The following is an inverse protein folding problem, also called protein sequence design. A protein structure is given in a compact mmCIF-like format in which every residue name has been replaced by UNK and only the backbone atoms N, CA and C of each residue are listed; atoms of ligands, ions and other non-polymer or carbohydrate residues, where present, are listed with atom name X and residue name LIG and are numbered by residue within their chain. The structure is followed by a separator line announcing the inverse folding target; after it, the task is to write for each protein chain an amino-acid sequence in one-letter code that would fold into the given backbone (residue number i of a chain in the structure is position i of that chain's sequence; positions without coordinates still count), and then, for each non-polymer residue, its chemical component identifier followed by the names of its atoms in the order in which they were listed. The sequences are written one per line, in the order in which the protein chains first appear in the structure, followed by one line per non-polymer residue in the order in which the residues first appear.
data_IF_327373081188
#
_entry.id   IF_327373081188
#
_cell.length_a   1.000
_cell.length_b   1.000
_cell.length_c   1.000
_cell.angle_alpha   90.00
_cell.angle_beta   90.00
_cell.angle_gamma   90.00
#
_symmetry.space_group_name_H-M   'P 1'
#
loop_
_entity.id
_entity.type
_entity.pdbx_description
1 polymer ?
#
# COMPACT_ATOMS: atom_id res chain seq x y z
N UNK A 1 16.42 -11.05 -11.28
CA UNK A 1 15.47 -9.80 -11.17
C UNK A 1 14.69 -9.73 -10.31
N UNK A 2 14.55 -8.87 -9.56
CA UNK A 2 13.81 -9.40 -8.32
C UNK A 2 14.23 -10.13 -6.74
N UNK A 3 15.22 -11.11 -7.49
CA UNK A 3 15.81 -11.60 -5.70
C UNK A 3 16.19 -11.03 -4.46
N UNK A 4 16.10 -9.75 -4.96
CA UNK A 4 16.35 -8.42 -3.97
C UNK A 4 15.90 -8.65 -3.06
N UNK A 5 14.54 -7.81 -3.76
CA UNK A 5 13.19 -7.81 -2.80
C UNK A 5 12.78 -9.27 -2.44
N UNK A 6 13.01 -10.04 -2.85
CA UNK A 6 12.17 -11.82 -2.18
C UNK A 6 13.43 -11.80 -0.82
N UNK A 7 14.66 -11.33 -1.09
CA UNK A 7 15.57 -11.73 -0.03
C UNK A 7 15.44 -10.25 1.37
N UNK A 8 15.02 -9.14 0.94
CA UNK A 8 14.80 -8.17 1.86
C UNK A 8 13.37 -8.67 2.35
N UNK A 9 12.18 -9.59 1.87
CA UNK A 9 11.18 -9.45 2.59
C UNK A 9 11.44 -10.97 3.60
N UNK A 10 11.97 -11.85 3.44
CA UNK A 10 12.50 -12.87 4.47
C UNK A 10 13.32 -12.26 5.39
N UNK A 11 14.32 -11.21 5.11
CA UNK A 11 14.59 -10.31 6.58
C UNK A 11 13.97 -9.81 6.97
N UNK A 12 12.97 -9.32 6.29
CA UNK A 12 11.96 -8.58 7.25
C UNK A 12 11.16 -9.84 8.15
N UNK A 13 10.54 -10.32 7.76
CA UNK A 13 10.15 -11.80 8.49
C UNK A 13 10.86 -11.61 9.80
N UNK A 14 12.07 -12.64 9.26
CA UNK A 14 12.70 -12.55 10.08
C UNK A 14 13.02 -11.76 11.58
N UNK A 15 13.36 -10.78 11.13
CA UNK A 15 13.67 -9.35 11.98
C UNK A 15 12.70 -8.94 12.69
N UNK A 16 11.33 -9.60 12.56
CA UNK A 16 10.27 -9.97 13.52
C UNK A 16 9.84 -10.87 14.34
N UNK A 17 10.84 -11.74 14.29
CA UNK A 17 10.89 -13.20 14.62
C UNK A 17 9.99 -14.21 14.49
N UNK A 18 10.08 -14.31 13.18
CA UNK A 18 8.99 -15.43 11.97
C UNK A 18 9.93 -15.80 11.67
N UNK A 19 10.09 -17.52 11.34
CA UNK A 19 10.55 -18.76 10.93
C UNK A 19 10.22 -18.16 9.34
N UNK A 20 11.34 -17.52 8.36
CA UNK A 20 10.62 -17.36 6.97
C UNK A 20 12.09 -18.32 6.24
N UNK A 21 11.54 -18.48 5.12
CA UNK A 21 12.91 -18.87 3.95
C UNK A 21 11.71 -18.74 2.08
N UNK A 22 13.10 -18.31 1.87
CA UNK A 22 12.70 -18.29 -0.04
C UNK A 22 11.61 -19.70 -0.81
N UNK A 23 11.99 -20.90 -0.26
CA UNK A 23 11.64 -21.96 -0.63
C UNK A 23 10.46 -22.31 0.17
N UNK A 24 9.18 -22.95 -0.93
CA UNK A 24 8.29 -23.80 -0.41
C UNK A 24 8.67 -25.47 -0.16
N UNK A 25 8.42 -25.48 1.15
CA UNK A 25 9.65 -27.62 1.42
C UNK A 25 8.68 -28.44 0.16
N UNK A 26 9.48 -28.62 -0.46
CA UNK A 26 9.07 -29.78 -1.70
C UNK A 26 8.20 -31.00 -0.99
N UNK A 27 8.04 -32.18 -1.89
CA UNK A 27 7.87 -33.37 -2.15
C UNK A 27 9.22 -34.50 -1.39
N UNK A 28 8.64 -34.95 0.27
CA UNK A 28 9.41 -35.51 0.61
C UNK A 28 10.25 -34.60 1.57
N UNK A 29 10.08 -33.07 2.10
CA UNK A 29 10.34 -32.51 3.02
C UNK A 29 9.68 -32.99 4.53
N UNK A 30 10.71 -32.87 5.48
CA UNK A 30 10.46 -33.16 6.78
C UNK A 30 9.23 -32.76 7.13
N UNK A 31 8.70 -32.99 8.04
CA UNK A 31 7.47 -32.56 8.75
C UNK A 31 7.29 -30.72 9.37
N UNK A 32 6.95 -30.21 9.70
CA UNK A 32 7.23 -28.73 9.73
C UNK A 32 6.55 -28.77 11.19
N UNK A 33 7.98 -28.83 11.80
CA UNK A 33 7.52 -28.70 13.41
C UNK A 33 7.50 -27.27 14.46
N UNK A 34 7.81 -26.50 13.42
CA UNK A 34 7.00 -25.00 13.88
C UNK A 34 6.39 -24.13 13.04
N UNK A 35 5.82 -23.04 13.42
CA UNK A 35 5.27 -21.69 12.18
C UNK A 35 5.98 -21.64 11.66
N UNK A 36 6.45 -21.17 10.52
CA UNK A 36 7.30 -20.73 9.49
C UNK A 36 6.36 -20.64 7.84
N UNK A 37 6.89 -19.13 7.67
CA UNK A 37 6.49 -18.41 6.01
C UNK A 37 7.66 -19.17 4.58
N UNK A 38 6.79 -19.14 4.03
CA UNK A 38 7.96 -19.91 2.87
C UNK A 38 7.45 -18.30 1.59
N UNK A 39 8.35 -17.74 1.37
CA UNK A 39 7.91 -16.52 0.42
C UNK A 39 8.19 -16.80 -1.18
N UNK A 40 7.73 -16.49 -1.84
CA UNK A 40 8.29 -16.60 -3.28
C UNK A 40 7.25 -14.99 -4.06
N UNK A 41 8.30 -14.75 -5.14
CA UNK A 41 7.84 -13.38 -6.21
C UNK A 41 7.28 -14.15 -6.72
N UNK A 42 5.90 -13.47 -7.11
CA UNK A 42 4.71 -14.27 -8.21
C UNK A 42 4.71 -13.63 -9.42
N UNK A 43 4.95 -12.24 -9.19
CA UNK A 43 5.25 -10.82 -10.27
C UNK A 43 5.98 -9.52 -10.05
N UNK A 44 6.41 -8.93 -11.37
CA UNK A 44 7.09 -8.25 -11.04
C UNK A 44 7.06 -7.45 -12.19
N UNK A 45 5.95 -6.32 -12.51
CA UNK A 45 5.36 -5.44 -13.24
C UNK A 45 6.62 -4.44 -13.18
N UNK A 46 7.54 -3.87 -14.07
CA UNK A 46 8.50 -2.95 -13.80
C UNK A 46 7.90 -1.85 -14.18
N UNK A 47 7.12 -1.59 -15.37
CA UNK A 47 6.16 -0.81 -16.05
C UNK A 47 5.26 -0.09 -14.94
N UNK A 48 4.29 -0.70 -14.32
CA UNK A 48 3.36 0.05 -13.19
C UNK A 48 4.31 0.04 -11.83
N UNK A 49 5.44 -0.25 -11.78
CA UNK A 49 6.63 0.03 -10.46
C UNK A 49 5.48 -1.33 -9.33
N UNK A 50 5.03 -2.13 -9.40
CA UNK A 50 4.18 -3.15 -8.89
C UNK A 50 5.33 -4.39 -8.63
N UNK A 51 5.33 -5.18 -7.51
CA UNK A 51 5.86 -6.34 -6.91
C UNK A 51 4.59 -7.13 -6.20
N UNK A 52 4.53 -8.29 -6.65
CA UNK A 52 3.52 -8.87 -5.92
C UNK A 52 4.09 -10.40 -5.43
N UNK A 53 3.95 -10.49 -4.21
CA UNK A 53 4.05 -11.97 -3.52
C UNK A 53 3.56 -12.68 -3.20
N UNK A 54 3.85 -13.86 -3.16
CA UNK A 54 3.13 -15.20 -2.61
C UNK A 54 3.84 -15.47 -1.24
N UNK A 55 3.18 -15.37 -0.02
CA UNK A 55 3.47 -16.07 1.34
C UNK A 55 3.03 -16.87 2.05
N UNK A 56 3.32 -18.32 1.68
CA UNK A 56 2.82 -19.73 2.83
C UNK A 56 2.89 -19.21 3.93
N UNK A 57 2.03 -19.21 4.59
CA UNK A 57 2.04 -19.39 6.44
C UNK A 57 1.94 -20.53 6.28
N UNK A 58 3.12 -21.45 7.24
CA UNK A 58 2.55 -23.16 7.49
C UNK A 58 2.83 -23.42 9.06
N UNK A 59 2.22 -23.91 9.76
CA UNK A 59 1.84 -24.39 11.12
C UNK A 59 1.60 -26.01 11.30
N UNK A 60 2.34 -26.18 12.09
CA UNK A 60 2.42 -27.97 12.70
C UNK A 60 0.93 -28.28 12.94
N UNK A 61 0.24 -29.62 12.67
CA UNK A 61 -0.95 -29.69 13.27
C UNK A 61 -1.34 -29.86 14.69
N UNK A 62 0.24 -30.18 15.30
CA UNK A 62 0.03 -29.76 16.66
C UNK A 62 -0.47 -28.73 17.54
N UNK A 63 -0.38 -27.65 16.36
CA UNK A 63 -1.08 -26.42 17.04
C UNK A 63 -2.03 -25.85 16.58
N UNK A 64 -2.68 -26.81 15.98
CA UNK A 64 -4.14 -27.04 15.09
C UNK A 64 -4.55 -25.63 13.90
N UNK A 65 -5.07 -25.77 13.23
CA UNK A 65 -6.18 -24.63 12.33
C UNK A 65 -5.59 -22.87 12.67
N UNK A 66 -6.80 -23.13 14.00
CA UNK A 66 -6.35 -21.90 14.95
C UNK A 66 -4.65 -21.50 15.42
N UNK A 67 -4.18 -21.81 15.51
CA UNK A 67 -2.74 -21.57 15.07
C UNK A 67 -2.02 -21.15 14.09
N UNK A 68 -2.51 -21.79 12.87
CA UNK A 68 -2.26 -21.07 12.01
C UNK A 68 -2.87 -19.60 11.48
N UNK A 69 -3.91 -19.48 11.71
CA UNK A 69 -4.49 -17.99 11.38
C UNK A 69 -4.03 -16.79 12.67
N UNK A 70 -3.40 -17.15 13.35
CA UNK A 70 -2.91 -16.79 13.88
C UNK A 70 -1.73 -15.84 13.62
N UNK A 71 -0.90 -16.71 13.14
CA UNK A 71 0.28 -16.66 12.61
C UNK A 71 0.03 -16.26 11.31
N UNK A 72 -0.67 -16.37 10.21
CA UNK A 72 -0.98 -15.03 9.38
C UNK A 72 -1.43 -14.58 9.35
N UNK A 73 -2.38 -13.46 10.18
CA UNK A 73 -2.57 -13.05 11.10
C UNK A 73 -1.32 -11.74 11.16
N UNK A 74 -0.07 -12.74 12.05
CA UNK A 74 1.01 -11.78 12.47
C UNK A 74 1.52 -11.49 11.41
N UNK A 75 1.77 -12.63 10.50
CA UNK A 75 2.60 -12.01 8.64
C UNK A 75 2.08 -11.15 8.01
N UNK A 76 0.72 -11.11 8.05
CA UNK A 76 -0.44 -10.22 7.63
C UNK A 76 0.22 -8.22 8.14
N UNK A 77 0.00 -8.33 9.29
CA UNK A 77 0.58 -7.14 10.12
C UNK A 77 1.72 -6.90 10.19
N UNK A 78 2.47 -7.62 10.06
CA UNK A 78 4.02 -6.95 9.73
C UNK A 78 4.34 -6.92 8.47
N UNK A 79 3.68 -7.73 6.92
CA UNK A 79 3.64 -7.15 5.82
C UNK A 79 2.94 -5.60 6.12
N UNK A 80 2.30 -5.43 6.14
CA UNK A 80 0.99 -4.76 6.46
C UNK A 80 1.78 -2.84 6.56
N UNK A 81 2.77 -3.21 8.09
CA UNK A 81 3.37 -2.21 8.65
C UNK A 81 4.31 -1.66 7.45
N UNK A 82 5.11 -2.82 6.95
CA UNK A 82 6.48 -2.48 5.76
C UNK A 82 5.69 -1.67 4.38
N UNK A 83 4.29 -1.32 4.60
CA UNK A 83 3.89 -0.85 3.18
C UNK A 83 3.38 -1.77 2.39
N UNK A 84 2.96 -2.82 2.38
CA UNK A 84 2.69 -3.87 1.48
C UNK A 84 1.13 -4.21 1.67
N UNK A 85 0.01 -4.48 0.43
CA UNK A 85 -1.39 -4.61 0.69
C UNK A 85 -1.39 -5.97 0.16
N UNK A 86 -1.77 -6.27 1.78
CA UNK A 86 -2.31 -8.18 2.23
C UNK A 86 -3.47 -8.48 2.00
N UNK A 87 -3.63 -10.06 1.12
CA UNK A 87 -5.20 -10.54 1.28
C UNK A 87 -4.24 -12.05 1.34
N UNK A 88 -5.01 -12.06 2.63
CA UNK A 88 -4.89 -13.80 3.08
C UNK A 88 -5.99 -14.57 2.49
N UNK A 89 -5.52 -16.03 1.60
CA UNK A 89 -6.39 -16.76 1.27
C UNK A 89 -7.12 -17.95 2.18
N UNK A 90 -8.09 -18.65 1.60
CA UNK A 90 -8.30 -20.04 2.55
C UNK A 90 -7.15 -20.62 3.29
N UNK A 91 -7.44 -21.14 4.58
CA UNK A 91 -6.55 -21.76 5.16
C UNK A 91 -7.02 -23.43 4.87
N UNK A 92 -5.68 -24.16 4.13
CA UNK A 92 -6.06 -25.60 4.04
C UNK A 92 -5.35 -26.57 4.51
N UNK A 93 -5.42 -28.19 4.66
CA UNK A 93 -4.30 -28.75 5.31
C UNK A 93 -3.77 -29.40 4.36
N UNK A 94 -2.23 -29.46 4.87
CA UNK A 94 -1.32 -30.03 3.56
C UNK A 94 -0.95 -31.31 4.26
N UNK A 95 -1.91 -32.34 3.38
CA UNK A 95 -1.78 -33.87 4.27
C UNK A 95 -0.09 -34.40 4.07
N UNK A 96 0.45 -34.12 3.02
CA UNK A 96 2.17 -34.76 2.64
C UNK A 96 3.26 -33.29 3.54
N UNK A 97 3.10 -32.83 4.33
CA UNK A 97 3.94 -31.77 5.12
C UNK A 97 2.77 -31.73 6.37
N UNK A 98 2.00 -32.70 7.10
CA UNK A 98 1.03 -32.76 8.09
C UNK A 98 0.64 -31.13 8.91
N UNK A 99 0.73 -30.15 7.93
CA UNK A 99 0.60 -28.88 8.45
C UNK A 99 -0.81 -28.09 8.13
N UNK A 100 -1.18 -26.87 8.59
CA UNK A 100 -1.76 -26.10 8.04
C UNK A 100 -1.24 -25.12 7.24
N UNK A 101 -1.96 -24.34 6.45
CA UNK A 101 -1.39 -23.37 5.58
C UNK A 101 -2.23 -22.45 5.19
N UNK A 102 -1.76 -21.01 5.22
CA UNK A 102 -2.91 -19.83 5.12
C UNK A 102 -1.79 -19.45 3.79
N UNK A 103 -2.39 -19.02 2.47
CA UNK A 103 -1.53 -17.95 1.62
C UNK A 103 -1.97 -16.73 1.55
N UNK A 104 -1.01 -16.06 1.83
CA UNK A 104 -1.29 -14.70 1.43
C UNK A 104 -0.35 -13.98 0.08
N UNK A 105 -1.01 -13.32 -0.66
CA UNK A 105 -0.76 -12.63 -1.25
C UNK A 105 -0.31 -10.92 -0.63
N UNK A 106 0.76 -10.89 -1.40
CA UNK A 106 1.32 -9.32 -0.94
C UNK A 106 1.85 -8.56 -1.79
N UNK A 107 1.43 -7.76 -2.46
CA UNK A 107 1.61 -6.42 -3.02
C UNK A 107 2.39 -5.17 -2.77
N UNK A 108 3.63 -5.12 -3.35
CA UNK A 108 4.35 -3.85 -2.85
C UNK A 108 4.49 -2.80 -4.27
N UNK A 109 4.44 -1.51 -3.84
CA UNK A 109 5.22 -0.45 -4.86
C UNK A 109 7.00 -0.54 -4.82
N UNK A 110 7.22 -0.82 -5.77
CA UNK A 110 8.78 -0.83 -5.85
C UNK A 110 9.43 0.11 -6.73
N UNK A 111 10.36 0.96 -6.50
CA UNK A 111 11.12 1.30 -7.63
C UNK A 111 12.26 1.13 -7.98
N UNK A 112 12.49 1.12 -9.32
CA UNK A 112 13.87 0.61 -9.89
C UNK A 112 14.91 1.97 -10.01
N UNK A 113 15.89 1.39 -9.32
CA UNK A 113 17.04 1.93 -9.12
C UNK A 113 18.06 2.52 -10.52
N UNK A 114 18.59 3.39 -10.67
CA UNK A 114 19.88 3.64 -11.59
C UNK A 114 20.90 2.37 -11.94
N UNK A 115 21.09 1.49 -10.90
CA UNK A 115 22.27 0.44 -11.08
C UNK A 115 21.29 -0.88 -11.44
N UNK A 116 19.76 -0.80 -11.65
CA UNK A 116 19.03 -1.42 -12.22
C UNK A 116 18.56 -2.65 -11.16
N UNK A 117 18.73 -2.10 -9.95
CA UNK A 117 18.10 -2.78 -8.44
C UNK A 117 16.68 -2.47 -7.93
N UNK A 118 16.05 -2.88 -7.52
CA UNK A 118 14.68 -2.47 -6.76
C UNK A 118 14.52 -2.02 -5.72
N UNK A 119 13.65 -1.58 -5.16
CA UNK A 119 13.61 -1.20 -3.93
C UNK A 119 12.30 -0.82 -3.46
N UNK A 120 11.90 -1.59 -2.35
CA UNK A 120 10.30 -1.85 -1.94
C UNK A 120 9.91 0.20 -1.69
N UNK A 121 8.98 0.34 -2.16
CA UNK A 121 8.57 1.93 -1.46
C UNK A 121 7.44 1.61 -0.15
N UNK A 122 7.00 2.45 0.69
CA UNK A 122 6.24 2.68 1.66
C UNK A 122 5.95 4.10 1.00
N UNK A 123 4.71 4.22 0.90
CA UNK A 123 3.82 5.28 0.88
C UNK A 123 3.06 5.65 1.87
N UNK A 124 4.10 7.07 2.57
CA UNK A 124 3.36 7.80 3.61
C UNK A 124 2.80 9.12 3.66
N UNK A 125 1.79 9.19 3.67
CA UNK A 125 0.66 10.26 4.13
C UNK A 125 0.66 10.84 5.26
N UNK A 126 1.08 12.20 5.24
CA UNK A 126 0.25 13.05 6.33
C UNK A 126 -0.26 13.87 6.06
N UNK A 127 -1.46 14.55 7.09
CA UNK A 127 -1.93 15.62 7.24
C UNK A 127 -1.68 16.50 8.04
N UNK A 128 -1.15 17.73 7.56
CA UNK A 128 -0.50 18.09 8.83
C UNK A 128 0.46 17.60 9.42
N UNK A 129 0.69 17.45 10.86
CA UNK A 129 1.45 16.37 11.41
C UNK A 129 1.20 15.20 11.57
N UNK A 130 -0.19 14.66 11.36
CA UNK A 130 -0.91 13.52 11.80
C UNK A 130 -0.29 12.31 10.47
N UNK A 131 0.32 11.44 10.79
CA UNK A 131 0.41 10.36 9.85
C UNK A 131 -1.01 9.55 9.71
N UNK A 132 -1.08 9.05 7.84
CA UNK A 132 -1.88 8.57 7.82
C UNK A 132 -2.19 7.08 7.68
N UNK A 133 -2.60 6.12 8.62
CA UNK A 133 -2.05 4.81 8.38
C UNK A 133 -3.15 4.36 7.57
N UNK A 134 -2.32 3.07 7.53
CA UNK A 134 -3.45 1.93 6.36
C UNK A 134 -3.45 2.52 4.69
N UNK A 135 -3.01 3.66 4.75
CA UNK A 135 -2.81 4.07 2.96
C UNK A 135 -2.88 2.59 2.10
N UNK A 136 -3.76 2.41 1.22
CA UNK A 136 -3.69 2.10 -0.05
C UNK A 136 -3.31 2.72 -1.01
N UNK A 137 -3.78 3.85 -1.56
CA UNK A 137 -3.35 5.00 -2.56
C UNK A 137 -3.73 6.20 -2.58
N UNK A 138 -2.70 7.14 -3.23
CA UNK A 138 -3.00 8.36 -3.09
C UNK A 138 -3.01 8.67 -4.47
N UNK A 139 -3.52 9.46 -5.59
CA UNK A 139 -3.84 10.28 -6.63
C UNK A 139 -4.04 11.36 -6.58
N UNK A 140 -3.29 12.54 -7.10
CA UNK A 140 -2.91 13.74 -7.03
C UNK A 140 -3.23 14.03 -8.97
N UNK A 141 -4.16 14.59 -9.25
CA UNK A 141 -4.42 15.52 -10.67
C UNK A 141 -4.60 17.16 -10.97
N UNK A 142 -3.12 17.55 -11.37
CA UNK A 142 -3.37 18.84 -11.93
C UNK A 142 -3.91 19.22 -12.90
N UNK A 143 -5.34 19.88 -12.23
CA UNK A 143 -6.19 20.39 -12.61
C UNK A 143 -5.77 21.78 -13.48
N UNK A 144 -5.92 22.14 -14.99
CA UNK A 144 -5.28 23.22 -15.81
C UNK A 144 -7.05 23.86 -15.92
N UNK A 145 -7.50 24.66 -14.51
CA UNK A 145 -8.57 25.24 -14.84
C UNK A 145 -8.53 26.12 -15.98
N UNK A 146 -9.53 26.12 -17.04
CA UNK A 146 -9.73 27.19 -18.45
C UNK A 146 -11.15 27.50 -17.84
N UNK A 147 -10.76 29.14 -17.21
CA UNK A 147 -12.27 30.00 -17.72
C UNK A 147 -12.43 30.25 -19.36
N UNK A 148 -13.79 30.18 -19.29
CA UNK A 148 -14.34 30.53 -20.24
C UNK A 148 -15.03 31.92 -20.02
N UNK A 149 -14.33 32.93 -21.02
CA UNK A 149 -15.49 34.28 -21.25
C UNK A 149 -16.34 34.57 -21.71
N UNK A 150 -17.42 34.61 -21.39
CA UNK A 150 -18.61 34.73 -22.55
C UNK A 150 -18.71 36.24 -22.40
N UNK A 151 -18.95 37.15 -22.98
CA UNK A 151 -19.91 38.45 -23.17
C UNK A 151 -21.10 37.97 -22.91
N UNK A 152 -20.97 39.08 -22.27
CA UNK A 152 -23.10 39.05 -21.88
C UNK A 152 -23.76 39.63 -23.11
N UNK A 153 -25.06 38.30 -23.88
CA UNK A 153 -25.71 38.50 -24.73
C UNK A 153 -24.94 37.73 -26.27
N UNK A 154 -23.82 37.12 -25.71
CA UNK A 154 -22.86 36.47 -27.03
C UNK A 154 -23.06 35.16 -27.02
N UNK A 155 -23.40 34.30 -27.70
CA UNK A 155 -23.89 32.90 -27.74
C UNK A 155 -22.06 32.12 -28.07
N UNK A 156 -21.40 32.76 -28.07
CA UNK A 156 -19.69 32.12 -28.30
C UNK A 156 -19.06 32.72 -27.25
N UNK A 157 -18.05 31.60 -26.95
CA UNK A 157 -17.00 32.09 -26.02
C UNK A 157 -16.02 33.25 -26.52
N UNK A 158 -15.62 34.41 -26.02
CA UNK A 158 -14.90 35.23 -26.09
C UNK A 158 -12.95 35.21 -26.15
N UNK A 159 -13.33 34.66 -25.14
CA UNK A 159 -12.05 34.33 -25.03
C UNK A 159 -11.97 33.06 -23.81
N UNK A 160 -10.74 32.38 -23.63
CA UNK A 160 -10.26 31.58 -22.70
C UNK A 160 -8.84 32.20 -21.64
N UNK A 161 -9.47 32.11 -20.46
CA UNK A 161 -8.18 32.68 -19.64
C UNK A 161 -7.49 31.64 -19.02
N UNK A 162 -5.95 31.17 -18.78
CA UNK A 162 -5.66 30.00 -17.54
C UNK A 162 -6.58 30.58 -16.25
N UNK A 163 -7.40 29.33 -15.50
CA UNK A 163 -8.17 29.86 -14.40
C UNK A 163 -6.71 29.34 -13.58
N UNK A 164 -7.02 29.72 -12.06
CA UNK A 164 -5.91 28.99 -11.36
C UNK A 164 -5.59 27.62 -11.10
N UNK A 165 -4.63 26.80 -11.37
CA UNK A 165 -4.18 25.58 -11.88
C UNK A 165 -4.29 25.12 -9.69
N UNK A 166 -5.58 23.87 -9.36
CA UNK A 166 -5.36 23.41 -8.14
C UNK A 166 -4.97 21.87 -8.67
N UNK A 167 -5.06 20.94 -7.52
CA UNK A 167 -4.73 19.75 -7.62
C UNK A 167 -6.01 19.27 -7.03
N UNK A 168 -6.42 18.09 -7.58
CA UNK A 168 -7.70 17.11 -7.12
C UNK A 168 -6.57 15.87 -6.72
N UNK A 169 -7.66 15.61 -5.42
CA UNK A 169 -6.80 14.63 -4.08
C UNK A 169 -7.62 13.67 -4.22
N UNK A 170 -6.96 12.37 -4.29
CA UNK A 170 -7.78 10.92 -3.86
C UNK A 170 -6.98 10.38 -2.93
N UNK A 171 -7.40 10.19 -1.78
CA UNK A 171 -6.99 9.02 -0.63
C UNK A 171 -7.71 8.31 -0.42
N UNK A 172 -7.33 6.89 -0.49
CA UNK A 172 -7.87 5.75 -0.27
C UNK A 172 -7.18 4.94 1.22
N UNK A 173 -7.90 4.76 1.96
CA UNK A 173 -6.94 3.87 3.26
C UNK A 173 -7.77 2.99 3.74
N UNK A 174 -7.50 1.83 4.65
CA UNK A 174 -7.70 0.80 5.03
C UNK A 174 -7.69 1.76 6.49
N UNK A 175 -8.74 1.56 7.54
CA UNK A 175 -8.66 2.22 8.87
C UNK A 175 -10.04 1.07 9.93
N UNK A 176 -9.28 0.74 10.94
CA UNK A 176 -10.13 0.34 11.91
C UNK A 176 -11.13 1.11 12.82
N UNK A 177 -10.89 2.55 13.04
CA UNK A 177 -11.74 3.35 13.10
C UNK A 177 -11.88 4.50 12.47
N UNK A 178 -12.57 5.50 12.70
CA UNK A 178 -12.28 7.05 12.35
C UNK A 178 -11.56 7.92 12.43
N UNK A 179 -10.51 8.09 11.87
CA UNK A 179 -9.52 9.08 11.50
C UNK A 179 -10.21 10.44 12.22
N UNK A 180 -9.19 10.75 13.31
CA UNK A 180 -9.36 12.30 13.66
C UNK A 180 -9.41 13.19 12.75
N UNK A 181 -10.26 14.29 12.93
CA UNK A 181 -10.38 15.32 11.93
C UNK A 181 -9.27 16.42 11.72
N UNK A 182 -8.65 16.73 10.40
CA UNK A 182 -7.91 17.52 10.72
C UNK A 182 -8.54 18.94 10.20
N UNK A 183 -7.92 20.26 10.91
CA UNK A 183 -8.31 21.65 10.43
C UNK A 183 -7.83 21.80 9.15
N UNK A 184 -8.58 22.43 8.38
CA UNK A 184 -8.25 22.86 7.59
C UNK A 184 -8.08 24.76 7.00
N UNK A 185 -7.99 24.90 6.73
CA UNK A 185 -6.63 24.40 5.45
C UNK A 185 -5.46 23.69 6.03
N UNK A 186 -5.07 22.49 5.31
CA UNK A 186 -4.04 21.81 5.91
C UNK A 186 -3.11 21.37 4.71
N UNK A 187 -1.61 21.20 5.17
CA UNK A 187 -0.89 20.64 4.07
C UNK A 187 -0.72 19.16 4.09
N UNK A 188 -0.47 18.63 2.61
CA UNK A 188 -0.77 17.08 2.98
C UNK A 188 0.88 17.21 2.49
N UNK A 189 1.26 15.74 2.95
CA UNK A 189 2.81 15.44 3.13
C UNK A 189 2.74 14.12 2.36
N UNK A 190 3.53 14.39 1.02
CA UNK A 190 3.14 12.38 0.44
C UNK A 190 4.65 12.12 0.50
N UNK A 191 5.19 11.24 1.29
CA UNK A 191 6.46 10.67 0.99
C UNK A 191 6.43 9.41 0.19
N UNK A 192 7.33 9.05 -0.24
CA UNK A 192 7.81 7.87 -1.34
C UNK A 192 8.78 7.30 -1.45
N UNK A 193 9.70 6.55 -0.83
CA UNK A 193 10.80 6.52 -0.85
C UNK A 193 11.88 8.04 -0.44
N UNK A 194 12.61 8.48 -1.30
CA UNK A 194 13.44 9.84 -1.09
C UNK A 194 12.62 10.50 -1.73
N UNK A 195 11.53 10.78 -2.64
CA UNK A 195 10.64 11.74 -3.02
C UNK A 195 9.89 12.12 -1.73
N UNK A 196 9.67 13.64 -1.47
CA UNK A 196 8.38 14.34 -0.37
C UNK A 196 8.07 15.15 -2.01
N UNK A 197 6.15 15.07 -1.75
CA UNK A 197 5.75 16.20 -2.27
C UNK A 197 4.61 16.82 -1.24
N UNK A 198 5.15 17.92 -1.03
CA UNK A 198 3.88 18.64 -0.33
C UNK A 198 2.35 19.54 -1.35
N UNK A 199 1.45 19.51 -0.90
CA UNK A 199 0.29 20.08 -1.32
C UNK A 199 0.00 20.91 -0.60
N UNK A 200 -0.11 22.16 -0.94
CA UNK A 200 -0.54 23.36 0.17
C UNK A 200 -2.01 23.90 -0.17
N UNK A 201 -2.57 24.39 1.36
CA UNK A 201 -4.18 24.53 1.17
C UNK A 201 -5.37 23.82 0.98
N UNK A 202 -4.82 22.83 1.67
CA UNK A 202 -5.41 21.42 0.97
C UNK A 202 -6.79 21.44 2.21
N UNK A 203 -7.88 20.93 1.34
CA UNK A 203 -9.38 20.57 2.01
C UNK A 203 -10.24 19.59 1.69
N UNK A 204 -10.95 18.66 2.36
CA UNK A 204 -11.34 17.48 1.78
C UNK A 204 -13.10 18.35 1.26
N UNK A 205 -13.29 18.01 0.14
CA UNK A 205 -15.05 17.58 -0.18
C UNK A 205 -16.07 16.91 -0.10
N UNK A 206 -15.32 15.80 0.09
CA UNK A 206 -15.97 14.31 0.25
C UNK A 206 -15.25 13.35 1.30
N UNK A 207 -15.81 12.84 1.98
CA UNK A 207 -15.85 11.75 2.68
C UNK A 207 -16.41 10.08 2.77
N UNK A 208 -16.14 9.62 2.30
CA UNK A 208 -17.21 8.01 2.16
C UNK A 208 -16.42 7.18 2.26
N UNK A 209 -17.37 6.15 3.21
CA UNK A 209 -17.28 5.38 4.62
C UNK A 209 -17.41 3.66 3.58
N UNK A 210 -16.92 2.75 3.20
CA UNK A 210 -17.50 1.54 2.89
C UNK A 210 -16.83 0.46 3.46
N UNK A 211 -18.06 -0.34 3.95
CA UNK A 211 -17.68 -1.47 5.00
C UNK A 211 -17.41 -2.92 4.09
N UNK A 212 -16.56 -3.29 4.16
CA UNK A 212 -16.10 -4.57 3.58
C UNK A 212 -15.64 -5.66 4.44
N UNK A 213 -15.81 -7.09 3.89
CA UNK A 213 -15.08 -7.98 4.95
C UNK A 213 -13.91 -7.88 5.13
N UNK A 214 -13.51 -6.87 4.83
CA UNK A 214 -11.84 -6.78 5.11
C UNK A 214 -11.52 -5.63 6.40
N UNK A 215 -12.77 -4.79 6.77
CA UNK A 215 -13.11 -3.71 7.46
C UNK A 215 -14.23 -2.45 7.10
N UNK A 216 -13.02 -1.43 7.22
CA UNK A 216 -13.36 -0.15 7.04
C UNK A 216 -12.70 0.37 6.40
N UNK A 217 -12.95 0.71 4.60
CA UNK A 217 -12.47 1.47 3.72
C UNK A 217 -12.88 2.80 3.72
N UNK A 218 -12.06 4.08 4.11
CA UNK A 218 -12.10 5.22 4.33
C UNK A 218 -11.64 5.90 2.83
N UNK A 219 -12.42 6.27 1.44
CA UNK A 219 -12.13 6.91 0.28
C UNK A 219 -12.37 9.05 0.96
N UNK A 220 -11.28 9.59 0.59
CA UNK A 220 -11.10 11.27 0.82
C UNK A 220 -10.81 11.67 -0.48
N UNK A 221 -11.72 12.29 -1.13
CA UNK A 221 -11.92 13.36 -2.05
C UNK A 221 -11.44 14.99 -1.99
N UNK A 222 -10.54 15.68 -2.44
CA UNK A 222 -10.01 17.13 -1.48
C UNK A 222 -9.39 17.69 -3.02
N UNK A 223 -8.92 19.06 -2.62
CA UNK A 223 -8.18 19.86 -3.13
C UNK A 223 -7.09 20.43 -2.61
N UNK A 224 -5.99 20.80 -3.33
CA UNK A 224 -4.76 21.28 -2.86
C UNK A 224 -4.86 22.79 -3.94
N UNK A 225 -4.61 23.52 -3.70
CA UNK A 225 -4.10 25.08 -4.06
C UNK A 225 -2.33 25.17 -4.96
N UNK A 226 -1.80 24.75 -4.56
CA UNK A 226 -0.41 23.90 -4.77
C UNK A 226 0.42 22.99 -4.57
N UNK A 227 1.49 22.77 -5.46
CA UNK A 227 2.16 21.29 -5.35
C UNK A 227 4.01 21.69 -4.68
N UNK A 228 4.85 21.43 -3.79
CA UNK A 228 5.98 21.78 -3.72
C UNK A 228 6.14 20.04 -4.04
N UNK A 229 8.05 20.19 -4.40
CA UNK A 229 8.75 19.04 -4.43
C UNK A 229 9.53 19.06 -3.64
N UNK A 230 10.05 18.72 -2.67
CA UNK A 230 11.32 18.56 -1.86
C UNK A 230 12.19 17.28 -2.18
N UNK A 231 13.60 17.47 -3.17
CA UNK A 231 14.37 16.82 -3.09
C UNK A 231 15.11 16.60 -1.94
N UNK A 232 15.37 15.50 -1.64
CA UNK A 232 16.58 15.15 -0.25
C UNK A 232 17.56 15.17 -0.83
N UNK A 233 18.71 15.76 -1.28
CA UNK A 233 20.11 15.50 -1.61
C UNK A 233 21.18 14.86 -0.87
#
# INVERSE_FOLDING_TARGET
MGYELLKALVMLLRGEGISAGEAYPGPGAPAVDGPQAAVGLLELDVPAGLASFQVRVLSPRKLGGWGCQIWAARVSEVLSRAGMTCEAGEMEYLDGLDCFCVTIRADQRVLRRSDGSFIGMRLEVFCGDIEQTGVESFTAVRNQGRRVLGAFCQSEAVGITPGHGGWELELIQRTDRLPDGVAEPFVLTVREGDRESRYLGCGWNEERFEHTCRGLRLIRRGFALSREEVSHG
#
